data_IF_079013942220
#
_entry.id   IF_079013942220
#
_cell.length_a   1.000
_cell.length_b   1.000
_cell.length_c   1.000
_cell.angle_alpha   90.00
_cell.angle_beta   90.00
_cell.angle_gamma   90.00
#
_symmetry.space_group_name_H-M   'P 1'
#
loop_
_entity.id
_entity.type
_entity.pdbx_description
1 polymer ?
#
# COMPACT_ATOMS: atom_id res chain seq x y z
N UNK A 1 -1.45 -13.54 5.58
CA UNK A 1 -1.82 -12.84 4.59
C UNK A 1 -1.00 -11.27 5.20
N UNK A 2 -1.49 -10.26 4.14
CA UNK A 2 -0.91 -8.99 4.29
C UNK A 2 -1.43 -8.17 4.91
N UNK A 3 -0.92 -7.05 5.67
CA UNK A 3 -2.10 -6.45 6.53
C UNK A 3 -0.74 -4.97 6.24
N UNK A 4 -1.26 -3.49 6.45
CA UNK A 4 -0.77 -2.44 6.88
C UNK A 4 -1.91 -1.71 7.77
N UNK A 5 -0.72 -1.45 8.78
CA UNK A 5 -1.33 -0.52 9.66
C UNK A 5 -0.55 0.89 9.65
N UNK A 6 -1.05 2.11 9.36
CA UNK A 6 -0.93 3.28 9.47
C UNK A 6 -2.12 4.28 9.78
N UNK A 7 -1.89 5.54 9.81
CA UNK A 7 -2.71 6.89 10.40
C UNK A 7 -4.38 6.32 11.22
N UNK A 8 -3.83 4.96 11.96
CA UNK A 8 -4.56 4.02 12.85
C UNK A 8 -6.07 3.53 11.84
N UNK A 9 -5.29 3.19 10.71
CA UNK A 9 -6.19 2.51 10.06
C UNK A 9 -5.28 1.07 9.15
N UNK A 10 -6.66 -0.04 9.39
CA UNK A 10 -5.65 -1.02 9.23
C UNK A 10 -6.59 -1.64 7.50
N UNK A 11 -5.54 -2.11 6.72
CA UNK A 11 -5.91 -2.88 5.53
C UNK A 11 -5.31 -3.59 5.01
N UNK A 12 -5.79 -5.15 4.81
CA UNK A 12 -5.48 -6.15 4.32
C UNK A 12 -5.81 -6.92 2.95
N UNK A 13 -6.42 -5.97 2.03
CA UNK A 13 -6.62 -6.90 0.44
C UNK A 13 -5.60 -5.82 -0.03
N UNK A 14 -4.56 -7.19 -0.94
CA UNK A 14 -3.22 -6.91 -1.87
C UNK A 14 -3.03 -5.90 -2.60
N UNK A 15 -4.27 -5.65 -3.35
CA UNK A 15 -3.91 -4.49 -4.49
C UNK A 15 -4.01 -3.14 -3.91
N UNK A 16 -5.19 -2.64 -2.65
CA UNK A 16 -5.15 -1.80 -1.88
C UNK A 16 -3.82 -1.46 -0.88
N UNK A 17 -3.63 -2.25 -0.36
CA UNK A 17 -2.22 -2.35 -0.40
C UNK A 17 -1.30 -1.54 -0.92
N UNK A 18 -0.55 -2.00 -2.16
CA UNK A 18 0.43 -1.39 -3.60
C UNK A 18 -0.24 -0.18 -3.59
N UNK A 19 -1.58 0.30 -4.25
CA UNK A 19 -2.11 1.27 -4.34
C UNK A 19 -1.64 2.54 -2.86
N UNK A 20 -2.15 1.78 -1.92
CA UNK A 20 -1.75 2.82 -0.20
C UNK A 20 -0.48 2.93 -0.40
N UNK A 21 0.27 2.25 -0.62
CA UNK A 21 1.83 2.01 -0.60
C UNK A 21 2.24 3.33 -1.66
N UNK A 22 2.03 2.96 -3.01
CA UNK A 22 2.59 3.81 -3.94
C UNK A 22 1.85 5.33 -3.99
N UNK A 23 0.69 5.94 -3.13
CA UNK A 23 0.18 7.09 -3.14
C UNK A 23 0.81 7.41 -2.02
N UNK A 24 1.34 7.00 -1.06
CA UNK A 24 1.49 7.44 0.53
C UNK A 24 3.28 7.87 0.98
N UNK A 25 4.04 6.87 0.01
CA UNK A 25 5.47 6.99 -0.10
C UNK A 25 5.66 6.76 -1.07
N UNK A 26 6.87 7.77 -1.28
CA UNK A 26 8.50 7.80 -2.07
C UNK A 26 8.80 6.12 -2.06
N UNK A 27 9.56 6.47 -3.62
CA UNK A 27 10.06 4.69 -4.00
C UNK A 27 10.22 4.76 -5.42
N UNK A 28 10.69 3.40 -5.68
CA UNK A 28 10.48 2.80 -7.10
C UNK A 28 9.24 2.99 -7.16
N UNK A 29 8.61 3.00 -8.18
CA UNK A 29 7.88 2.32 -8.98
C UNK A 29 7.26 0.97 -8.50
N UNK A 30 6.03 0.40 -7.86
CA UNK A 30 5.39 -0.83 -7.26
C UNK A 30 4.69 -1.34 -8.22
N UNK A 31 3.88 -0.84 -9.25
CA UNK A 31 3.27 -0.95 -10.08
C UNK A 31 3.55 -0.74 -11.52
N UNK A 32 3.09 -1.64 -12.34
CA UNK A 32 3.94 -1.49 -13.90
C UNK A 32 3.12 -0.58 -14.68
N UNK A 33 3.71 0.44 -15.38
CA UNK A 33 3.62 1.01 -16.02
C UNK A 33 2.36 0.99 -16.94
#
# INVERSE_FOLDING_TARGET
VPALEHNNKVSGESLDLLKYIEAHFEGPEILPA
#
